data_IF_333543436886
#
_entry.id   IF_333543436886
#
_cell.length_a   1.000
_cell.length_b   1.000
_cell.length_c   1.000
_cell.angle_alpha   90.00
_cell.angle_beta   90.00
_cell.angle_gamma   90.00
#
_symmetry.space_group_name_H-M   'P 1'
#
loop_
_entity.id
_entity.type
_entity.pdbx_description
1 polymer ?
#
# COMPACT_ATOMS: atom_id res chain seq x y z
N UNK A 1 6.49 -2.09 -1.29
CA UNK A 1 5.49 -3.39 -2.54
C UNK A 1 4.35 -2.86 -3.26
N UNK A 2 3.84 -2.90 -4.46
CA UNK A 2 2.08 -2.64 -4.85
C UNK A 2 2.54 -3.57 -6.08
N UNK A 3 0.79 -4.55 -5.04
CA UNK A 3 0.56 -5.40 -6.30
C UNK A 3 -1.03 -5.06 -6.40
N UNK A 4 -1.97 -6.27 -6.90
CA UNK A 4 -2.88 -5.82 -7.77
C UNK A 4 -4.37 -5.56 -6.30
N UNK A 5 -3.95 -6.03 -5.04
CA UNK A 5 -4.67 -6.32 -4.12
C UNK A 5 -4.25 -4.88 -2.76
N UNK A 6 -3.36 -4.36 -2.96
CA UNK A 6 -2.53 -3.92 -1.47
C UNK A 6 -1.40 -3.16 -2.19
N UNK A 7 -0.95 -2.06 -1.45
CA UNK A 7 0.24 -1.29 -1.07
C UNK A 7 0.92 -1.61 0.00
N UNK A 8 1.68 -1.98 0.25
CA UNK A 8 2.63 -2.00 1.73
C UNK A 8 3.99 -1.67 1.42
N UNK A 9 4.04 -0.60 2.59
CA UNK A 9 5.33 -0.11 2.88
C UNK A 9 6.50 -0.95 3.53
N UNK A 10 7.76 -0.71 3.26
CA UNK A 10 9.10 -1.05 4.52
C UNK A 10 8.79 0.18 5.46
N UNK A 11 9.20 0.27 6.68
CA UNK A 11 9.27 0.73 7.80
C UNK A 11 10.28 0.19 8.87
N UNK A 12 10.65 1.30 9.64
CA UNK A 12 11.31 1.22 10.95
C UNK A 12 10.76 1.20 11.94
N UNK A 13 9.53 1.56 12.49
CA UNK A 13 9.01 2.14 13.34
C UNK A 13 7.80 0.91 13.25
N UNK A 14 8.21 0.38 14.81
CA UNK A 14 7.23 -1.23 15.31
C UNK A 14 6.09 -0.48 15.54
N UNK A 15 4.89 -0.92 15.48
CA UNK A 15 3.52 -0.48 15.65
C UNK A 15 2.90 -2.00 15.65
N UNK A 16 1.89 -2.48 16.46
CA UNK A 16 1.13 -3.81 16.56
C UNK A 16 0.49 -4.19 15.11
N UNK A 17 0.28 -3.28 14.10
CA UNK A 17 -0.24 -4.01 13.11
C UNK A 17 0.84 -4.11 11.87
N UNK A 18 1.79 -3.86 11.99
CA UNK A 18 2.98 -4.05 11.10
C UNK A 18 3.89 -5.38 11.73
N UNK A 19 3.89 -6.19 10.15
CA UNK A 19 4.65 -7.57 10.86
C UNK A 19 6.04 -6.91 10.19
N UNK A 20 6.80 -7.89 11.31
CA UNK A 20 8.44 -7.84 11.36
C UNK A 20 8.83 -8.85 10.10
N UNK A 21 10.14 -8.27 9.49
CA UNK A 21 10.70 -9.06 8.03
C UNK A 21 12.04 -9.15 8.26
N UNK A 22 12.74 -8.11 8.92
CA UNK A 22 14.24 -8.05 9.67
C UNK A 22 14.43 -7.63 10.69
N UNK A 23 15.40 -7.66 11.33
CA UNK A 23 15.97 -6.84 12.55
C UNK A 23 15.60 -5.02 12.22
N UNK A 24 14.97 -4.73 12.85
CA UNK A 24 14.10 -3.40 12.85
C UNK A 24 13.36 -3.04 11.53
N UNK A 25 13.18 -4.07 10.85
CA UNK A 25 12.19 -3.88 9.33
C UNK A 25 11.46 -4.61 9.46
N UNK A 26 10.18 -3.60 9.38
CA UNK A 26 8.92 -4.23 9.05
C UNK A 26 7.84 -3.58 7.93
N UNK A 27 7.01 -4.53 7.49
CA UNK A 27 6.04 -4.30 6.66
C UNK A 27 5.04 -3.66 7.07
N UNK A 28 4.60 -2.70 6.59
CA UNK A 28 3.28 -2.04 6.72
C UNK A 28 1.91 -2.22 5.83
N UNK A 29 1.04 -3.01 5.99
CA UNK A 29 -0.51 -2.76 5.10
C UNK A 29 -0.83 -1.28 5.06
N UNK A 30 -0.41 -0.72 4.11
CA UNK A 30 -1.07 0.69 4.16
C UNK A 30 -1.84 1.20 3.19
N UNK A 31 -2.19 0.56 1.93
CA UNK A 31 -3.69 0.67 1.63
C UNK A 31 -3.86 -0.71 0.99
N UNK A 32 -5.05 -0.96 0.81
CA UNK A 32 -6.31 -2.03 0.20
C UNK A 32 -7.07 -1.54 -1.25
N UNK A 33 -6.57 -2.49 -2.48
CA UNK A 33 -7.46 -2.55 -3.40
C UNK A 33 -8.97 -3.11 -3.13
N UNK A 34 -10.46 -2.31 -2.99
CA UNK A 34 -11.64 -2.81 -2.33
C UNK A 34 -12.30 -1.71 -3.27
N UNK A 35 -13.29 -2.51 -4.31
CA UNK A 35 -14.61 -1.53 -5.15
C UNK A 35 -13.49 -0.08 -5.73
N UNK A 36 -13.13 -0.87 -6.45
CA UNK A 36 -12.45 -0.42 -7.56
C UNK A 36 -11.43 0.89 -7.26
N UNK A 37 -11.17 0.77 -6.28
CA UNK A 37 -10.08 1.50 -5.67
C UNK A 37 -9.07 1.69 -4.85
N UNK A 38 -7.90 1.82 -4.57
CA UNK A 38 -6.82 1.90 -3.55
C UNK A 38 -7.91 2.98 -2.32
N UNK A 39 -8.17 2.27 -1.12
CA UNK A 39 -8.31 2.80 0.15
C UNK A 39 -7.74 2.18 1.27
N UNK A 40 -7.82 4.02 2.05
CA UNK A 40 -6.69 4.00 3.41
C UNK A 40 -7.14 3.15 4.55
N UNK A 41 -6.31 2.39 5.33
CA UNK A 41 -6.51 1.87 6.30
C UNK A 41 -6.68 2.68 7.73
N UNK A 42 -6.82 3.22 8.99
CA UNK A 42 -7.07 4.10 9.82
C UNK A 42 -5.23 4.19 10.18
N UNK A 43 -4.19 3.83 9.84
CA UNK A 43 -2.92 3.62 10.48
C UNK A 43 -2.43 4.54 8.82
N UNK A 44 -2.82 4.30 7.68
CA UNK A 44 -1.89 5.37 6.28
C UNK A 44 -1.79 6.04 6.51
N UNK A 45 -0.45 6.63 6.23
CA UNK A 45 0.00 8.16 6.59
C UNK A 45 -0.59 8.93 5.66
N UNK A 46 -0.33 10.27 5.75
CA UNK A 46 -1.69 11.32 5.15
C UNK A 46 -1.28 11.42 3.73
N UNK A 47 -0.05 11.46 3.29
CA UNK A 47 0.56 11.13 2.42
C UNK A 47 -0.04 10.23 1.07
N UNK A 48 -0.26 9.52 1.35
CA UNK A 48 -0.73 8.02 1.10
C UNK A 48 -2.37 7.87 1.36
N UNK A 49 -2.99 9.05 2.07
CA UNK A 49 -4.39 9.12 1.89
C UNK A 49 -4.86 10.18 0.93
N UNK A 50 -3.93 10.78 0.26
CA UNK A 50 -4.13 11.92 -0.93
C UNK A 50 -4.63 11.28 -2.03
N UNK A 51 -5.72 11.99 -2.95
CA UNK A 51 -6.53 11.41 -3.77
C UNK A 51 -5.43 11.69 -5.08
N UNK A 52 -4.48 12.92 -5.11
CA UNK A 52 -3.55 12.06 -5.98
C UNK A 52 -2.31 11.24 -6.17
N UNK A 53 -2.07 10.80 -4.65
CA UNK A 53 -1.47 9.53 -4.65
C UNK A 53 -2.31 8.16 -4.94
N UNK A 54 -3.80 8.18 -4.45
CA UNK A 54 -4.68 7.01 -5.13
C UNK A 54 -4.64 6.98 -6.32
N UNK A 55 -5.03 8.18 -6.83
CA UNK A 55 -4.78 8.09 -8.65
C UNK A 55 -3.75 7.53 -9.03
N UNK A 56 -2.69 7.90 -8.68
CA UNK A 56 -1.49 7.68 -9.14
C UNK A 56 -1.35 6.12 -9.00
N UNK A 57 -1.87 5.46 -8.03
CA UNK A 57 -1.68 3.98 -7.65
C UNK A 57 -2.84 3.66 -8.45
N UNK A 58 -3.83 3.59 -8.55
CA UNK A 58 -4.85 2.98 -9.49
C UNK A 58 -4.32 2.98 -10.60
N UNK A 59 -3.68 3.86 -11.60
CA UNK A 59 -3.11 3.60 -12.73
C UNK A 59 -1.83 3.20 -12.62
N UNK A 60 -0.97 3.25 -11.61
CA UNK A 60 0.20 1.93 -11.76
C UNK A 60 -0.30 0.63 -11.60
N UNK A 61 -1.40 0.16 -10.78
CA UNK A 61 -2.30 -1.00 -10.66
C UNK A 61 -2.62 -1.73 -12.11
N UNK A 62 -3.28 -0.77 -13.03
CA UNK A 62 -3.99 -0.96 -14.34
C UNK A 62 -2.58 -1.04 -15.24
N UNK A 63 -1.32 -0.38 -15.04
CA UNK A 63 -0.50 -0.76 -16.28
C UNK A 63 0.26 -2.54 -15.49
N UNK A 64 0.05 -2.56 -14.24
CA UNK A 64 0.65 -4.16 -13.51
C UNK A 64 -0.44 -5.62 -13.76
N UNK A 65 -1.50 -5.18 -14.05
CA UNK A 65 -2.75 -6.04 -14.38
C UNK A 65 -2.46 -6.11 -16.19
N UNK A 66 -1.89 -5.40 -16.47
CA UNK A 66 -1.72 -4.98 -18.21
C UNK A 66 -0.14 -6.21 -18.43
N UNK A 67 0.48 -6.30 -17.74
CA UNK A 67 1.66 -7.13 -17.73
C UNK A 67 2.14 -8.41 -17.21
N UNK A 68 0.62 -8.44 -16.77
CA UNK A 68 0.70 -9.85 -15.83
C UNK A 68 -0.09 -10.82 -16.89
N UNK A 69 -0.62 -10.55 -17.67
CA UNK A 69 -1.29 -11.32 -18.73
C UNK A 69 -0.50 -11.56 -20.26
#
# INVERSE_FOLDING_TARGET
LLTLGNLVLATTKNRSHRIALDVGIYAELTLIYHDRSYRALPWTYADYKSPKTIMLLNSWRSTLKQNGN
#
